data_IF_355879622271
#
_entry.id   IF_355879622271
#
_cell.length_a   1.000
_cell.length_b   1.000
_cell.length_c   1.000
_cell.angle_alpha   90.00
_cell.angle_beta   90.00
_cell.angle_gamma   90.00
#
_symmetry.space_group_name_H-M   'P 1'
#
loop_
_entity.id
_entity.type
_entity.pdbx_description
1 polymer ?
#
# COMPACT_ATOMS: atom_id res chain seq x y z
N UNK A 1 -24.61 21.76 12.72
CA UNK A 1 -23.81 20.89 11.88
C UNK A 1 -23.49 19.65 12.18
N UNK A 2 -24.02 19.05 11.28
CA UNK A 2 -24.17 17.37 11.92
C UNK A 2 -23.11 16.22 12.49
N UNK A 3 -23.38 16.28 13.21
CA UNK A 3 -22.14 15.21 13.88
C UNK A 3 -21.53 14.10 13.32
N UNK A 4 -22.32 13.56 12.58
CA UNK A 4 -21.85 12.76 11.44
C UNK A 4 -21.08 12.94 10.79
N UNK A 5 -20.87 13.94 10.40
CA UNK A 5 -19.55 14.56 9.10
C UNK A 5 -18.69 14.47 9.65
N UNK A 6 -18.48 15.11 10.88
CA UNK A 6 -17.12 14.76 11.77
C UNK A 6 -16.38 13.26 12.01
N UNK A 7 -17.58 12.74 12.80
CA UNK A 7 -17.26 11.12 13.21
C UNK A 7 -16.69 10.13 11.78
N UNK A 8 -17.36 10.58 10.60
CA UNK A 8 -16.82 9.94 9.30
C UNK A 8 -15.54 10.37 9.06
N UNK A 9 -15.28 11.96 8.91
CA UNK A 9 -13.42 12.38 8.78
C UNK A 9 -12.67 12.12 9.90
N UNK A 10 -12.80 11.89 10.58
CA UNK A 10 -12.14 10.96 11.63
C UNK A 10 -12.34 9.22 11.90
N UNK A 11 -12.64 8.72 11.46
CA UNK A 11 -12.82 7.14 11.04
C UNK A 11 -12.09 7.35 9.69
N UNK A 12 -11.80 8.13 8.81
CA UNK A 12 -11.22 7.85 7.70
C UNK A 12 -10.31 8.66 7.78
N UNK A 13 -9.73 9.42 8.28
CA UNK A 13 -8.49 10.08 9.23
C UNK A 13 -7.43 8.68 9.56
N UNK A 14 -8.34 8.20 10.57
CA UNK A 14 -7.78 7.14 11.68
C UNK A 14 -7.22 5.34 10.17
N UNK A 15 -8.28 5.33 9.40
CA UNK A 15 -8.21 4.27 8.80
C UNK A 15 -6.68 4.99 7.72
N UNK A 16 -6.28 5.56 7.22
CA UNK A 16 -5.64 6.48 6.10
C UNK A 16 -4.73 6.33 6.95
N UNK A 17 -4.08 6.80 7.93
CA UNK A 17 -3.28 6.77 8.80
C UNK A 17 -2.59 5.61 9.17
N UNK A 18 -3.75 4.46 9.83
CA UNK A 18 -3.18 3.06 9.67
C UNK A 18 -2.82 2.48 8.41
N UNK A 19 -3.26 2.96 7.32
CA UNK A 19 -2.65 1.94 6.00
C UNK A 19 -1.32 2.47 5.47
N UNK A 20 -1.10 3.90 5.61
CA UNK A 20 0.12 4.92 5.77
C UNK A 20 0.90 4.13 6.40
N UNK A 21 0.79 3.79 7.75
CA UNK A 21 1.82 3.03 8.59
C UNK A 21 2.15 1.64 8.46
N UNK A 22 1.16 1.15 7.53
CA UNK A 22 1.33 -0.40 7.29
C UNK A 22 2.42 -0.27 5.83
N UNK A 23 1.90 0.71 4.93
CA UNK A 23 2.72 1.00 3.76
C UNK A 23 4.29 1.30 4.26
N UNK A 24 4.42 1.91 4.49
CA UNK A 24 5.73 2.15 5.29
C UNK A 24 6.79 1.03 5.94
N UNK A 25 6.03 0.44 6.87
CA UNK A 25 6.35 -0.62 7.58
C UNK A 25 6.85 -1.83 6.58
N UNK A 26 6.01 -2.16 5.92
CA UNK A 26 6.32 -3.07 4.69
C UNK A 26 7.80 -2.98 3.89
N UNK A 27 7.41 -1.24 3.46
CA UNK A 27 8.72 -0.43 2.78
C UNK A 27 10.13 -0.48 3.22
N UNK A 28 9.87 -0.56 4.89
CA UNK A 28 11.45 -0.57 5.75
C UNK A 28 11.44 -2.23 5.45
N UNK A 29 10.70 -3.00 5.99
CA UNK A 29 10.95 -4.43 5.90
C UNK A 29 11.72 -5.13 4.58
N UNK A 30 11.12 -4.48 3.02
CA UNK A 30 11.71 -4.76 2.18
C UNK A 30 12.87 -3.94 2.04
N UNK A 31 13.26 -2.88 2.37
CA UNK A 31 14.68 -2.66 2.07
C UNK A 31 15.62 -3.50 3.13
N UNK A 32 14.81 -3.39 3.94
CA UNK A 32 15.77 -4.66 5.07
C UNK A 32 15.93 -5.94 4.48
N UNK A 33 15.71 -6.34 3.60
CA UNK A 33 15.45 -7.67 3.13
C UNK A 33 14.83 -8.89 3.77
N UNK A 34 13.83 -8.27 4.65
CA UNK A 34 12.77 -9.54 5.35
C UNK A 34 11.49 -9.79 4.51
N UNK A 35 11.18 -8.82 3.71
CA UNK A 35 10.01 -9.14 3.00
C UNK A 35 10.15 -8.88 1.56
N UNK A 36 9.56 -9.86 0.85
CA UNK A 36 9.37 -10.44 -0.34
C UNK A 36 8.36 -9.45 -0.95
N UNK A 37 8.90 -7.87 -1.17
CA UNK A 37 7.88 -6.62 -1.63
C UNK A 37 6.90 -7.19 -2.75
N UNK A 38 7.61 -7.90 -3.89
CA UNK A 38 6.66 -8.46 -5.05
C UNK A 38 6.08 -9.36 -4.63
N UNK A 39 5.98 -10.29 -3.99
CA UNK A 39 5.20 -11.71 -3.64
C UNK A 39 4.46 -11.12 -2.33
N UNK A 40 4.58 -9.84 -1.54
CA UNK A 40 3.64 -9.65 -0.38
C UNK A 40 2.28 -9.25 -1.27
N UNK A 41 2.70 -8.24 -1.89
CA UNK A 41 1.82 -7.50 -2.81
C UNK A 41 1.04 -8.23 -3.85
N UNK A 42 1.39 -9.12 -4.50
CA UNK A 42 0.38 -10.39 -5.23
C UNK A 42 -0.27 -11.27 -4.34
N UNK A 43 0.17 -11.42 -2.78
CA UNK A 43 -1.07 -12.19 -1.99
C UNK A 43 -2.05 -11.01 -1.64
N UNK A 44 -1.82 -9.67 -1.74
CA UNK A 44 -2.80 -9.11 -0.87
C UNK A 44 -3.16 -8.89 -2.11
N UNK A 45 -3.60 -8.62 -3.25
CA UNK A 45 -4.45 -8.11 -4.44
C UNK A 45 -5.09 -9.89 -4.54
N UNK A 46 -4.64 -10.83 -4.61
CA UNK A 46 -4.75 -11.91 -4.43
C UNK A 46 -6.33 -12.61 -3.15
N UNK A 47 -6.28 -11.65 -2.20
CA UNK A 47 -6.83 -11.84 -0.50
C UNK A 47 -7.79 -11.16 -1.22
N UNK A 48 -7.21 -9.98 -1.85
CA UNK A 48 -8.48 -8.75 -2.01
C UNK A 48 -9.95 -9.44 -3.02
N UNK A 49 -9.29 -10.72 -3.80
CA UNK A 49 -10.20 -11.67 -4.90
C UNK A 49 -10.86 -12.42 -4.41
N UNK A 50 -10.22 -13.26 -3.24
CA UNK A 50 -10.88 -14.30 -2.32
C UNK A 50 -11.75 -13.90 -1.45
N UNK A 51 -11.51 -13.03 -0.96
CA UNK A 51 -12.42 -12.21 -0.32
C UNK A 51 -14.07 -11.90 -0.35
N UNK A 52 -14.32 -13.58 -0.18
CA UNK A 52 -16.09 -13.85 0.35
C UNK A 52 -16.15 -13.30 1.80
N UNK A 53 -16.75 -11.60 2.40
CA UNK A 53 -17.18 -11.37 3.41
C UNK A 53 -18.96 -11.67 3.37
N UNK A 54 -19.60 -11.89 3.91
CA UNK A 54 -21.00 -12.09 3.86
C UNK A 54 -21.77 -10.37 3.79
N UNK A 55 -20.99 -9.23 3.64
CA UNK A 55 -21.54 -8.13 4.60
C UNK A 55 -21.55 -6.99 3.48
N UNK A 56 -22.39 -6.22 3.56
CA UNK A 56 -22.21 -4.79 2.73
C UNK A 56 -21.55 -4.11 2.63
N UNK A 57 -20.40 -4.30 3.34
CA UNK A 57 -18.84 -3.22 3.19
C UNK A 57 -17.85 -4.35 2.25
N UNK A 58 -18.01 -5.20 1.79
CA UNK A 58 -17.61 -6.14 0.94
C UNK A 58 -16.80 -4.96 -0.24
N UNK A 59 -16.99 -4.16 -1.28
CA UNK A 59 -16.77 -3.88 -1.89
C UNK A 59 -15.91 -2.62 -1.76
N UNK A 60 -15.79 -1.86 -0.59
CA UNK A 60 -14.99 -0.78 -0.25
C UNK A 60 -13.49 -1.61 0.89
N UNK A 61 -13.93 -2.52 1.25
CA UNK A 61 -12.58 -3.46 1.79
C UNK A 61 -11.90 -3.83 0.75
N UNK A 62 -12.51 -4.91 -0.09
CA UNK A 62 -12.12 -5.25 -1.41
C UNK A 62 -11.36 -4.19 -2.15
N UNK A 63 -11.17 -3.25 -2.81
CA UNK A 63 -11.17 -2.00 -3.33
C UNK A 63 -9.77 -1.19 -2.62
N UNK A 64 -10.16 -0.91 -1.20
CA UNK A 64 -8.92 -0.48 -0.77
C UNK A 64 -7.80 -1.35 -0.51
N UNK A 65 -8.32 -2.86 -0.17
CA UNK A 65 -7.10 -4.02 -0.60
C UNK A 65 -6.59 -3.78 -2.24
N UNK A 66 -7.17 -3.92 -2.98
CA UNK A 66 -6.28 -3.58 -4.42
C UNK A 66 -5.81 -2.15 -4.53
N UNK A 67 -6.10 -1.07 -4.13
CA UNK A 67 -5.67 0.25 -3.98
C UNK A 67 -4.07 0.25 -2.86
N UNK A 68 -3.93 -0.44 -2.17
CA UNK A 68 -3.06 -0.54 -1.14
C UNK A 68 -1.80 -1.82 -2.27
N UNK A 69 -2.67 -2.80 -2.67
CA UNK A 69 -1.34 -3.35 -3.58
C UNK A 69 -1.00 -2.61 -4.36
N UNK A 70 -1.56 -1.80 -5.12
CA UNK A 70 -1.11 -1.21 -6.04
C UNK A 70 0.09 0.29 -5.40
N UNK A 71 -0.38 0.35 -4.61
CA UNK A 71 0.41 2.02 -3.62
C UNK A 71 1.93 0.83 -3.53
N UNK A 72 2.15 -0.04 -2.90
CA UNK A 72 3.40 -0.84 -2.73
C UNK A 72 4.36 -1.07 -4.12
N UNK A 73 3.54 -1.59 -5.37
CA UNK A 73 3.99 -1.59 -6.25
C UNK A 73 4.40 0.01 -7.11
N UNK A 74 3.88 1.08 -6.86
CA UNK A 74 4.03 1.90 -6.90
C UNK A 74 5.41 2.46 -6.61
N UNK A 75 5.72 2.46 -5.45
CA UNK A 75 6.78 2.73 -4.54
C UNK A 75 7.58 2.30 -4.56
N UNK A 76 7.62 0.54 -4.85
CA UNK A 76 8.61 0.01 -5.21
C UNK A 76 9.53 0.42 -6.53
N UNK A 77 8.31 0.79 -7.54
CA UNK A 77 8.77 1.27 -9.14
C UNK A 77 9.55 2.60 -9.27
N UNK A 78 9.22 3.50 -8.34
CA UNK A 78 10.19 4.78 -8.07
C UNK A 78 11.22 4.40 -7.69
N UNK A 79 11.51 3.51 -6.29
CA UNK A 79 12.91 3.40 -5.65
C UNK A 79 13.70 2.79 -7.00
N UNK A 80 13.33 1.74 -7.79
CA UNK A 80 14.09 1.40 -8.58
C UNK A 80 14.30 2.31 -9.90
N UNK A 81 13.17 3.27 -10.17
CA UNK A 81 13.51 4.61 -11.39
C UNK A 81 15.34 5.48 -10.76
N UNK A 82 14.72 5.44 -9.44
CA UNK A 82 15.64 6.38 -8.77
C UNK A 82 17.43 6.04 -8.74
N UNK A 83 16.91 4.67 -8.48
CA UNK A 83 18.44 3.98 -7.75
C UNK A 83 19.04 3.70 -9.73
N UNK A 84 18.33 3.12 -10.78
CA UNK A 84 18.79 3.38 -11.94
C UNK A 84 19.46 4.62 -12.14
N UNK A 85 18.90 5.58 -11.86
CA UNK A 85 19.62 7.14 -11.89
C UNK A 85 21.15 7.59 -11.85
N UNK A 86 20.68 7.03 -10.65
CA UNK A 86 22.34 6.82 -9.60
C UNK A 86 22.95 6.15 -10.14
N UNK A 87 22.90 4.69 -10.37
CA UNK A 87 24.05 4.21 -11.05
C UNK A 87 24.16 4.65 -12.61
N UNK A 88 23.52 4.73 -13.16
CA UNK A 88 23.87 5.17 -14.73
C UNK A 88 24.99 6.91 -14.29
N UNK A 89 25.07 7.52 -13.43
CA UNK A 89 25.91 8.98 -13.47
C UNK A 89 27.13 8.59 -12.51
N UNK A 90 27.35 7.24 -12.42
CA UNK A 90 28.47 6.55 -11.60
C UNK A 90 29.62 5.85 -12.61
N UNK A 91 28.89 6.11 -13.53
CA UNK A 91 29.96 5.03 -14.42
C UNK A 91 30.58 5.62 -15.42
N UNK A 92 30.85 7.25 -15.21
CA UNK A 92 32.08 7.81 -15.73
C UNK A 92 32.78 8.95 -15.07
N UNK A 93 33.70 8.33 -14.13
CA UNK A 93 34.45 8.93 -13.49
C UNK A 93 36.39 7.94 -13.50
#
# INVERSE_FOLDING_TARGET
MSDHGQNFAELAGRLEGAVRSLLLLASTLEMSGVLDGPRYAATVARIADQLAYNAPSQPAAKRTMQEIAAALNDSRQRRARVSARQGAGCRWA
#
